data_IF_138192667274
#
_entry.id   IF_138192667274
#
_cell.length_a   1.000
_cell.length_b   1.000
_cell.length_c   1.000
_cell.angle_alpha   90.00
_cell.angle_beta   90.00
_cell.angle_gamma   90.00
#
_symmetry.space_group_name_H-M   'P 1'
#
loop_
_entity.id
_entity.type
_entity.pdbx_description
1 polymer ?
#
# COMPACT_ATOMS: atom_id res chain seq x y z
N UNK A 1 -45.90 35.74 -0.28
CA UNK A 1 -45.48 33.86 0.36
C UNK A 1 -43.97 34.00 -0.21
N UNK A 2 -42.94 34.35 1.18
CA UNK A 2 -41.62 34.17 0.58
C UNK A 2 -41.13 32.93 1.17
N UNK A 3 -40.64 32.02 0.16
CA UNK A 3 -40.41 30.72 0.48
C UNK A 3 -38.98 30.53 0.74
N UNK A 4 -38.31 30.59 2.01
CA UNK A 4 -37.00 30.64 2.06
C UNK A 4 -36.53 28.95 2.23
N UNK A 5 -35.72 28.77 0.86
CA UNK A 5 -35.10 27.48 0.82
C UNK A 5 -33.97 27.22 1.94
N UNK A 6 -34.14 27.00 3.07
CA UNK A 6 -32.74 26.51 4.06
C UNK A 6 -31.94 25.40 3.89
N UNK A 7 -30.70 25.81 2.83
CA UNK A 7 -29.78 25.31 2.82
C UNK A 7 -29.04 24.52 3.80
N UNK A 8 -29.42 23.20 4.41
CA UNK A 8 -28.60 22.78 5.84
C UNK A 8 -27.17 22.32 5.02
N UNK A 9 -25.86 23.04 5.60
CA UNK A 9 -24.57 22.83 5.09
C UNK A 9 -24.57 22.04 6.06
N UNK A 10 -24.55 20.80 5.69
CA UNK A 10 -23.83 18.98 6.34
C UNK A 10 -22.44 19.62 6.34
N UNK A 11 -21.27 19.40 7.15
CA UNK A 11 -20.39 19.72 7.50
C UNK A 11 -19.70 18.46 7.05
N UNK A 12 -18.78 18.66 6.11
CA UNK A 12 -17.88 17.88 5.20
C UNK A 12 -16.81 17.09 6.34
N UNK A 13 -16.91 16.12 6.84
CA UNK A 13 -15.63 15.27 7.15
C UNK A 13 -14.53 15.84 6.87
N UNK A 14 -13.61 16.55 6.69
CA UNK A 14 -12.67 17.12 6.69
C UNK A 14 -11.57 15.83 6.99
N UNK A 15 -11.36 14.88 5.83
CA UNK A 15 -10.66 13.74 6.12
C UNK A 15 -9.31 13.97 5.92
N UNK A 16 -8.72 13.82 7.15
CA UNK A 16 -7.26 14.32 7.28
C UNK A 16 -6.37 13.82 6.02
N UNK A 17 -6.14 14.61 5.63
CA UNK A 17 -5.31 14.03 4.29
C UNK A 17 -3.71 13.35 5.48
N UNK A 18 -3.78 12.21 5.17
CA UNK A 18 -2.70 10.86 5.08
C UNK A 18 -2.03 10.48 3.78
N UNK A 19 -1.03 10.12 3.36
CA UNK A 19 -0.43 9.88 2.60
C UNK A 19 0.42 8.62 3.63
N UNK A 20 0.98 7.35 2.90
CA UNK A 20 1.56 6.31 2.77
C UNK A 20 3.36 6.26 2.86
N UNK A 21 3.77 6.04 3.82
CA UNK A 21 5.50 6.15 3.51
C UNK A 21 5.52 5.03 2.69
N UNK A 22 7.02 5.20 1.87
CA UNK A 22 7.24 4.06 0.89
C UNK A 22 8.49 3.51 1.50
N UNK A 23 8.54 2.19 1.44
CA UNK A 23 10.15 2.04 1.84
C UNK A 23 10.30 0.79 0.88
N UNK A 24 12.17 0.85 0.41
CA UNK A 24 12.38 -0.02 -0.53
C UNK A 24 13.39 -1.06 0.27
N UNK A 25 12.78 -2.35 -0.21
CA UNK A 25 14.09 -3.50 0.34
C UNK A 25 14.30 -4.03 -1.03
N UNK A 26 15.88 -4.31 -0.83
CA UNK A 26 16.32 -5.16 -1.83
C UNK A 26 17.05 -6.91 -1.88
N UNK A 27 16.86 -7.62 -2.62
CA UNK A 27 17.45 -8.85 -2.41
C UNK A 27 18.88 -9.00 -3.88
N UNK A 28 19.70 -9.59 -3.73
CA UNK A 28 20.41 -9.99 -4.70
C UNK A 28 20.23 -10.86 -5.33
N UNK A 29 20.71 -10.10 -7.45
CA UNK A 29 20.28 -11.25 -7.85
C UNK A 29 21.80 -10.96 -8.81
N UNK A 30 22.14 -12.08 -8.98
CA UNK A 30 23.27 -12.37 -10.02
C UNK A 30 23.28 -13.35 -11.04
N UNK A 31 24.25 -13.57 -12.18
CA UNK A 31 24.02 -13.75 -13.27
C UNK A 31 25.18 -13.02 -14.68
N UNK A 32 25.31 -13.81 -15.49
CA UNK A 32 25.75 -13.16 -16.89
C UNK A 32 24.84 -13.85 -18.00
N UNK A 33 23.72 -14.27 -17.88
CA UNK A 33 22.41 -14.80 -18.84
C UNK A 33 21.31 -14.29 -18.36
N UNK A 34 20.51 -14.37 -19.16
CA UNK A 34 18.76 -14.05 -18.78
C UNK A 34 18.37 -14.98 -17.48
N UNK A 35 18.72 -15.92 -17.96
CA UNK A 35 18.34 -17.60 -17.46
C UNK A 35 18.74 -17.57 -16.00
N UNK A 36 20.11 -17.30 -16.09
CA UNK A 36 21.28 -17.24 -14.68
C UNK A 36 20.16 -15.89 -13.57
N UNK A 37 19.90 -14.99 -14.61
CA UNK A 37 19.09 -13.81 -13.56
C UNK A 37 17.94 -14.16 -13.25
N UNK A 38 17.03 -15.15 -14.06
CA UNK A 38 15.59 -15.82 -13.83
C UNK A 38 15.98 -16.74 -12.44
N UNK A 39 17.08 -17.71 -12.97
CA UNK A 39 17.12 -19.12 -11.97
C UNK A 39 17.65 -17.94 -10.45
N UNK A 40 18.56 -16.90 -10.09
CA UNK A 40 18.77 -15.79 -9.10
C UNK A 40 17.43 -15.54 -8.58
N UNK A 41 16.92 -14.86 -9.35
CA UNK A 41 15.55 -14.74 -8.63
C UNK A 41 14.74 -15.99 -8.35
N UNK A 42 14.11 -16.81 -8.50
CA UNK A 42 13.76 -18.35 -8.40
C UNK A 42 14.46 -18.45 -6.72
N UNK A 43 15.75 -18.29 -6.66
CA UNK A 43 16.45 -18.82 -5.23
C UNK A 43 15.99 -17.68 -3.89
N UNK A 44 16.20 -16.47 -4.65
CA UNK A 44 16.52 -15.16 -3.74
C UNK A 44 15.30 -14.45 -3.38
N UNK A 45 14.51 -15.01 -4.54
CA UNK A 45 13.41 -13.32 -4.43
C UNK A 45 12.34 -14.00 -3.03
N UNK A 46 11.49 -13.02 -2.85
CA UNK A 46 11.16 -13.03 -1.24
C UNK A 46 9.85 -14.20 -0.88
N UNK A 47 9.96 -15.20 -0.37
CA UNK A 47 8.85 -15.57 0.21
C UNK A 47 7.56 -15.35 0.47
N UNK A 48 6.46 -15.96 -0.40
CA UNK A 48 4.90 -15.29 -0.39
C UNK A 48 4.36 -16.32 -0.02
N UNK A 49 3.68 -16.85 1.20
CA UNK A 49 2.91 -17.61 1.80
C UNK A 49 4.05 -18.25 2.14
N UNK A 50 3.85 -19.88 2.37
CA UNK A 50 4.28 -21.40 2.70
C UNK A 50 5.33 -21.96 2.04
N UNK A 51 5.33 -21.39 0.54
CA UNK A 51 6.32 -22.49 -0.78
C UNK A 51 6.63 -21.38 -1.97
N UNK A 52 6.09 -20.33 -2.06
CA UNK A 52 6.01 -19.59 -3.47
C UNK A 52 7.18 -18.50 -3.30
N UNK A 53 8.08 -18.21 -3.98
CA UNK A 53 8.66 -17.33 -4.02
C UNK A 53 8.53 -16.37 -4.96
N UNK A 54 8.33 -15.24 -4.97
CA UNK A 54 8.21 -13.79 -5.92
C UNK A 54 9.09 -13.54 -6.45
N UNK A 55 8.86 -12.54 -8.08
CA UNK A 55 9.95 -11.72 -8.91
C UNK A 55 10.63 -10.56 -7.11
N UNK A 56 8.91 -9.99 -6.99
CA UNK A 56 8.65 -8.72 -6.51
C UNK A 56 7.88 -8.84 -4.82
N UNK A 57 7.28 -8.06 -4.47
CA UNK A 57 6.54 -8.49 -3.36
C UNK A 57 6.54 -6.80 -3.20
N UNK A 58 5.27 -6.29 -2.81
CA UNK A 58 4.64 -5.13 -2.06
C UNK A 58 4.25 -5.34 -0.60
N UNK A 59 4.10 -5.12 0.18
CA UNK A 59 3.89 -5.66 1.75
C UNK A 59 3.55 -4.38 2.89
N UNK A 60 2.47 -3.93 3.50
CA UNK A 60 2.37 -3.28 4.07
C UNK A 60 1.92 -3.64 5.80
N UNK A 61 2.81 -2.49 6.42
CA UNK A 61 1.90 -1.74 7.56
C UNK A 61 0.81 -0.88 7.82
N UNK A 62 -0.04 -1.46 8.45
CA UNK A 62 -0.89 -1.11 9.20
C UNK A 62 -1.20 -0.46 10.80
N UNK A 63 -1.05 0.62 11.04
CA UNK A 63 -1.84 0.83 12.41
C UNK A 63 -2.83 1.83 12.53
N UNK A 64 -3.81 2.29 13.45
CA UNK A 64 -4.63 3.08 13.15
C UNK A 64 -4.70 4.14 14.31
N UNK A 65 -4.81 5.37 13.96
CA UNK A 65 -5.15 6.35 15.56
C UNK A 65 -6.91 6.47 15.94
N UNK A 66 -7.75 6.05 16.74
CA UNK A 66 -9.09 6.02 16.47
C UNK A 66 -9.60 6.75 17.72
N UNK A 67 -10.70 7.71 17.08
CA UNK A 67 -11.31 8.55 18.64
C UNK A 67 -12.83 7.81 18.51
N UNK A 68 -13.35 7.38 19.80
CA UNK A 68 -14.50 6.78 20.21
C UNK A 68 -15.43 7.96 20.95
N UNK A 69 -16.23 8.20 20.53
CA UNK A 69 -17.06 8.94 21.53
C UNK A 69 -18.76 8.34 22.29
N UNK A 70 -18.87 8.74 23.15
CA UNK A 70 -20.19 8.08 23.56
C UNK A 70 -21.34 8.88 23.46
N UNK A 71 -22.33 8.20 23.08
CA UNK A 71 -23.54 9.14 22.76
C UNK A 71 -24.52 9.22 23.77
N UNK A 72 -25.56 10.27 23.66
CA UNK A 72 -26.58 10.40 24.23
C UNK A 72 -27.62 9.30 24.49
N UNK A 73 -27.90 8.10 23.51
CA UNK A 73 -28.46 6.86 23.20
C UNK A 73 -28.16 6.00 23.93
N UNK A 74 -26.79 5.89 24.71
CA UNK A 74 -25.81 4.79 25.24
C UNK A 74 -24.54 4.23 24.42
N UNK A 75 -24.87 4.76 23.12
CA UNK A 75 -23.72 3.79 22.08
C UNK A 75 -22.33 4.39 21.77
N UNK A 76 -21.78 4.06 21.44
CA UNK A 76 -20.07 4.59 21.35
C UNK A 76 -19.56 4.85 20.07
N UNK A 77 -19.68 5.82 19.35
CA UNK A 77 -19.10 6.00 17.83
C UNK A 77 -17.93 6.15 17.29
N UNK A 78 -17.44 5.63 16.64
CA UNK A 78 -16.05 6.16 15.72
C UNK A 78 -15.82 7.60 15.25
N UNK A 79 -15.82 8.39 15.94
CA UNK A 79 -15.64 9.96 14.99
C UNK A 79 -14.51 10.09 14.50
N UNK A 80 -13.38 9.34 14.66
CA UNK A 80 -12.16 9.83 13.34
C UNK A 80 -11.30 8.65 13.62
N UNK A 81 -10.67 7.91 12.35
CA UNK A 81 -9.93 7.04 12.33
C UNK A 81 -8.77 7.36 11.45
N UNK A 82 -7.48 7.74 11.80
CA UNK A 82 -6.37 7.92 11.36
C UNK A 82 -5.46 6.93 10.47
N UNK A 83 -4.96 6.56 9.73
CA UNK A 83 -4.11 5.74 9.82
C UNK A 83 -2.91 6.00 9.58
N UNK A 84 -1.70 5.36 10.05
CA UNK A 84 0.06 5.33 9.96
C UNK A 84 -0.17 3.71 9.04
N UNK A 85 0.49 4.33 7.61
CA UNK A 85 0.73 3.35 6.62
C UNK A 85 1.80 2.91 6.25
N UNK A 86 2.56 2.20 6.28
CA UNK A 86 4.32 1.76 5.31
C UNK A 86 4.04 0.74 4.61
N UNK A 87 3.99 1.16 2.94
CA UNK A 87 3.95 0.35 2.01
C UNK A 87 5.60 0.04 1.60
N UNK A 88 6.08 -1.16 1.85
CA UNK A 88 6.92 -2.03 1.58
C UNK A 88 6.93 -2.66 0.12
N UNK A 89 8.12 -2.14 -0.56
CA UNK A 89 8.26 -2.92 -2.36
C UNK A 89 9.91 -3.81 -1.95
N UNK A 90 9.67 -4.86 -2.08
CA UNK A 90 11.11 -5.97 -1.71
C UNK A 90 11.57 -6.17 -3.78
N UNK A 91 12.17 -5.83 -4.25
CA UNK A 91 12.72 -5.70 -5.51
C UNK A 91 13.75 -6.39 -5.38
N UNK A 92 14.35 -6.93 -6.98
CA UNK A 92 15.52 -7.79 -7.27
C UNK A 92 16.68 -6.34 -7.83
N UNK A 93 17.62 -6.66 -7.26
CA UNK A 93 18.82 -5.92 -7.17
C UNK A 93 20.20 -6.38 -7.35
N UNK A 94 20.76 -6.18 -8.82
CA UNK A 94 21.62 -6.70 -9.94
C UNK A 94 23.24 -6.47 -8.69
N UNK A 95 23.75 -7.66 -8.76
CA UNK A 95 25.02 -7.63 -8.00
C UNK A 95 25.84 -7.90 -8.76
N UNK A 96 25.96 -8.74 -10.28
CA UNK A 96 26.98 -8.83 -10.99
C UNK A 96 27.29 -8.06 -12.35
N UNK A 97 28.22 -7.59 -13.00
CA UNK A 97 28.12 -7.05 -14.28
C UNK A 97 27.96 -7.41 -15.24
N UNK A 98 26.93 -7.07 -16.15
CA UNK A 98 26.26 -7.44 -17.44
C UNK A 98 26.87 -7.26 -18.60
N UNK A 99 26.88 -8.04 -19.77
CA UNK A 99 27.32 -7.40 -20.80
C UNK A 99 26.11 -6.24 -21.24
N UNK A 100 26.44 -5.14 -22.05
CA UNK A 100 25.82 -3.82 -22.38
C UNK A 100 24.45 -4.15 -22.73
N UNK A 101 24.44 -5.30 -23.70
CA UNK A 101 22.67 -5.74 -24.64
C UNK A 101 21.93 -6.11 -22.86
N UNK A 102 22.59 -6.78 -22.35
CA UNK A 102 21.96 -7.35 -21.22
C UNK A 102 21.32 -6.39 -20.01
N UNK A 103 22.39 -5.72 -19.88
CA UNK A 103 22.49 -4.44 -18.89
C UNK A 103 21.42 -3.61 -19.34
N UNK A 104 20.69 -3.39 -20.53
CA UNK A 104 19.72 -2.72 -20.89
C UNK A 104 18.24 -3.15 -21.07
N UNK A 105 18.17 -4.95 -21.32
CA UNK A 105 17.50 -5.72 -20.67
C UNK A 105 16.91 -5.49 -19.78
N UNK A 106 17.70 -5.79 -18.69
CA UNK A 106 17.61 -5.99 -17.18
C UNK A 106 16.95 -4.26 -16.64
N UNK A 107 17.58 -3.31 -16.89
CA UNK A 107 17.11 -1.66 -16.62
C UNK A 107 15.49 -1.86 -16.86
N UNK A 108 15.21 -2.34 -18.55
CA UNK A 108 13.40 -2.16 -18.89
C UNK A 108 13.06 -3.26 -17.63
N UNK A 109 13.15 -4.24 -17.57
CA UNK A 109 12.42 -5.56 -16.87
C UNK A 109 12.40 -5.15 -15.29
N UNK A 110 13.30 -4.45 -14.46
CA UNK A 110 13.30 -4.11 -13.09
C UNK A 110 12.58 -2.53 -13.25
N UNK A 111 12.72 -1.94 -14.47
CA UNK A 111 11.48 -0.62 -14.14
C UNK A 111 9.78 -1.32 -14.01
N UNK A 112 9.29 -2.37 -15.32
CA UNK A 112 8.28 -2.91 -15.16
C UNK A 112 8.35 -3.29 -14.22
N UNK A 113 9.30 -4.24 -13.39
CA UNK A 113 8.54 -4.79 -11.71
C UNK A 113 8.36 -3.61 -11.28
N UNK A 114 9.25 -2.44 -10.85
CA UNK A 114 9.24 -1.35 -9.94
C UNK A 114 7.85 -0.59 -10.16
N UNK A 115 7.40 -0.55 -11.46
CA UNK A 115 6.00 -0.04 -11.91
C UNK A 115 4.70 -0.84 -11.53
N UNK A 116 5.01 -2.12 -11.31
CA UNK A 116 3.74 -2.87 -11.38
C UNK A 116 3.58 -3.14 -9.31
N UNK A 117 4.60 -3.14 -8.70
CA UNK A 117 4.90 -3.07 -7.44
C UNK A 117 3.84 -1.82 -7.21
N UNK A 118 3.90 -0.68 -7.51
CA UNK A 118 3.64 0.56 -7.18
C UNK A 118 2.08 0.83 -7.69
N UNK A 119 1.68 -0.16 -9.06
CA UNK A 119 0.45 -0.44 -8.78
C UNK A 119 -0.47 -1.21 -7.35
N UNK A 120 0.08 -2.09 -6.53
CA UNK A 120 0.02 -3.03 -5.77
C UNK A 120 0.09 -1.50 -4.10
N UNK A 121 0.65 -1.00 -4.69
CA UNK A 121 1.04 -0.28 -3.39
C UNK A 121 -0.46 0.80 -3.35
N UNK A 122 -0.41 1.74 -4.86
CA UNK A 122 -2.00 2.07 -4.78
C UNK A 122 -3.47 1.75 -4.47
N UNK A 123 -3.63 0.26 -4.84
CA UNK A 123 -4.36 -0.21 -4.03
C UNK A 123 -4.61 -0.28 -3.22
N UNK A 124 -3.73 -0.53 -1.88
CA UNK A 124 -3.14 -0.58 -0.42
C UNK A 124 -4.07 0.39 0.02
N UNK A 125 -3.70 1.83 -0.86
CA UNK A 125 -3.99 2.84 0.10
C UNK A 125 -5.06 3.22 -0.33
N UNK A 126 -5.66 3.04 -1.93
CA UNK A 126 -7.33 2.80 -2.15
C UNK A 126 -8.17 2.16 -0.54
N UNK A 127 -7.38 1.15 -0.80
CA UNK A 127 -8.45 0.11 -0.08
C UNK A 127 -8.73 0.44 1.65
N UNK A 128 -7.46 1.53 2.03
CA UNK A 128 -7.04 2.24 3.18
C UNK A 128 -8.04 3.39 3.42
N UNK A 129 -8.33 3.98 2.71
CA UNK A 129 -9.21 5.27 2.38
C UNK A 129 -10.83 4.37 2.35
N UNK A 130 -10.63 3.24 1.80
CA UNK A 130 -11.89 3.05 1.91
C UNK A 130 -12.77 2.47 3.07
N UNK A 131 -11.63 1.41 4.01
CA UNK A 131 -11.85 1.25 5.42
C UNK A 131 -12.23 2.30 6.30
N UNK A 132 -11.28 3.55 5.94
CA UNK A 132 -11.46 4.81 7.06
C UNK A 132 -13.08 5.38 6.06
N UNK A 133 -13.47 5.47 4.81
CA UNK A 133 -14.78 6.22 4.78
C UNK A 133 -15.78 4.84 5.52
N UNK A 134 -15.74 4.08 5.02
CA UNK A 134 -16.87 2.84 5.73
C UNK A 134 -16.84 2.66 7.33
N UNK A 135 -15.91 3.34 7.93
CA UNK A 135 -15.95 3.02 9.47
C UNK A 135 -15.91 3.90 10.19
N UNK A 136 -15.84 5.34 9.76
CA UNK A 136 -15.94 6.81 11.03
C UNK A 136 -17.80 6.95 11.26
N UNK A 137 -18.25 7.23 11.86
CA UNK A 137 -20.03 7.39 12.18
C UNK A 137 -20.21 5.87 12.60
N UNK A 138 -19.56 4.38 12.55
CA UNK A 138 -19.70 3.49 13.34
C UNK A 138 -20.20 3.46 14.33
N UNK A 139 -21.24 3.04 14.75
CA UNK A 139 -21.17 2.82 16.50
C UNK A 139 -21.99 1.66 16.65
N UNK A 140 -21.46 1.26 18.04
CA UNK A 140 -21.75 0.13 18.99
C UNK A 140 -22.59 0.55 19.73
N UNK A 141 -23.43 -0.52 20.26
CA UNK A 141 -24.65 -0.53 21.88
C UNK A 141 -23.64 -1.19 22.67
N UNK A 142 -23.79 -0.30 24.02
CA UNK A 142 -23.45 -1.12 25.19
C UNK A 142 -23.95 -2.61 25.43
#
# INVERSE_FOLDING_TARGET
MGLLCALSLWPAATQAQWKPVEQVKTYPVKGTSGIELYSSIGENGPKVGSQVRAIAHTDFKLTWSRKYEPQPDGACTLVSARPNIIIIYTLPKLVSKLSPALQQKWDAFTDGVRRHERVHGAMIEDLVRQIEAASIGLSVQR
#
